data_IF_083878127404
#
_entry.id   IF_083878127404
#
_cell.length_a   1.000
_cell.length_b   1.000
_cell.length_c   1.000
_cell.angle_alpha   90.00
_cell.angle_beta   90.00
_cell.angle_gamma   90.00
#
_symmetry.space_group_name_H-M   'P 1'
#
loop_
_entity.id
_entity.type
_entity.pdbx_description
1 polymer ?
#
# COMPACT_ATOMS: atom_id res chain seq x y z
N UNK A 1 17.00 -34.61 19.00
CA UNK A 1 16.78 -32.64 19.05
C UNK A 1 17.23 -32.26 17.55
N UNK A 2 16.25 -32.01 17.06
CA UNK A 2 16.72 -31.33 15.42
C UNK A 2 18.18 -30.59 15.56
N UNK A 3 18.89 -30.59 14.58
CA UNK A 3 20.48 -29.63 14.48
C UNK A 3 19.96 -28.32 14.60
N UNK A 4 21.04 -27.30 15.30
CA UNK A 4 20.24 -25.78 15.54
C UNK A 4 20.06 -25.80 14.24
N UNK A 5 21.30 -25.58 13.26
CA UNK A 5 20.85 -24.84 11.82
C UNK A 5 19.73 -25.31 11.32
N UNK A 6 18.94 -26.54 11.25
CA UNK A 6 17.57 -26.66 10.44
C UNK A 6 16.82 -26.13 11.55
N UNK A 7 16.40 -25.79 12.65
CA UNK A 7 15.21 -25.28 13.22
C UNK A 7 15.72 -23.42 13.15
N UNK A 8 16.80 -23.08 13.07
CA UNK A 8 17.07 -21.85 12.23
C UNK A 8 16.88 -21.56 11.08
N UNK A 9 17.00 -22.33 9.56
CA UNK A 9 16.56 -22.21 8.50
C UNK A 9 14.86 -22.21 8.29
N UNK A 10 14.88 -23.10 9.63
CA UNK A 10 13.02 -23.26 9.11
C UNK A 10 12.40 -22.11 9.88
N UNK A 11 12.83 -21.75 10.69
CA UNK A 11 12.39 -20.20 11.57
C UNK A 11 12.66 -19.04 10.29
N UNK A 12 13.73 -19.21 9.75
CA UNK A 12 13.73 -18.05 8.32
C UNK A 12 12.87 -18.20 7.53
N UNK A 13 12.93 -19.05 6.76
CA UNK A 13 11.82 -19.51 5.82
C UNK A 13 10.54 -19.21 6.30
N UNK A 14 10.15 -19.68 7.51
CA UNK A 14 8.62 -19.76 8.07
C UNK A 14 8.41 -18.16 7.97
N UNK A 15 9.20 -17.26 8.62
CA UNK A 15 9.17 -15.75 9.17
C UNK A 15 9.22 -14.79 7.69
N UNK A 16 10.35 -15.20 6.86
CA UNK A 16 10.07 -14.77 5.13
C UNK A 16 8.79 -14.72 4.97
N UNK A 17 7.97 -16.11 4.88
CA UNK A 17 6.71 -16.29 3.84
C UNK A 17 5.64 -15.68 3.98
N UNK A 18 5.78 -15.79 5.97
CA UNK A 18 4.73 -15.09 6.73
C UNK A 18 5.27 -13.56 6.56
N UNK A 19 6.18 -12.94 6.74
CA UNK A 19 6.55 -11.84 6.15
C UNK A 19 5.96 -10.96 4.95
N UNK A 20 5.78 -11.89 3.66
CA UNK A 20 6.24 -11.94 1.85
C UNK A 20 4.50 -11.75 2.39
N UNK A 21 3.52 -12.59 3.15
CA UNK A 21 2.01 -12.54 2.69
C UNK A 21 1.33 -11.25 3.44
N UNK A 22 2.38 -10.80 5.13
CA UNK A 22 1.52 -9.62 5.21
C UNK A 22 1.79 -8.60 4.33
N UNK A 23 3.10 -8.15 4.17
CA UNK A 23 3.16 -7.25 2.98
C UNK A 23 2.41 -7.19 1.54
N UNK A 24 2.05 -8.53 1.31
CA UNK A 24 1.29 -8.41 0.11
C UNK A 24 -0.30 -8.12 0.43
N UNK A 25 -0.63 -8.75 1.64
CA UNK A 25 -2.15 -8.15 2.25
C UNK A 25 -2.20 -6.76 2.54
N UNK A 26 -0.82 -5.65 2.79
CA UNK A 26 -0.89 -4.70 3.34
C UNK A 26 -0.77 -3.87 1.67
N UNK A 27 0.00 -4.37 0.80
CA UNK A 27 -0.41 -3.58 -0.62
C UNK A 27 -1.61 -3.50 -1.19
N UNK A 28 -2.17 -5.13 -0.96
CA UNK A 28 -3.30 -5.18 -1.93
C UNK A 28 -4.35 -4.18 -0.98
N UNK A 29 -4.44 -3.79 0.15
CA UNK A 29 -5.46 -3.49 1.03
C UNK A 29 -4.39 -1.94 1.11
N UNK A 30 -3.56 -0.84 -0.04
CA UNK A 30 -3.44 0.00 -0.05
C UNK A 30 -4.46 0.29 -1.09
N UNK A 31 -5.16 1.44 -0.93
CA UNK A 31 -5.98 2.35 -1.20
C UNK A 31 -5.79 3.24 -1.82
N UNK A 32 -5.99 3.36 -3.45
CA UNK A 32 -5.74 4.72 -3.54
C UNK A 32 -6.14 5.78 -3.14
N UNK A 33 -5.55 6.61 -3.31
CA UNK A 33 -5.86 8.08 -2.66
C UNK A 33 -5.83 9.15 -3.60
N UNK A 34 -6.76 10.56 -3.41
CA UNK A 34 -6.06 11.21 -4.18
C UNK A 34 -6.00 12.46 -2.75
N UNK A 35 -4.34 13.10 -2.91
CA UNK A 35 -4.04 13.91 -2.04
C UNK A 35 -4.19 15.73 -2.68
N UNK A 36 -4.67 16.40 -2.40
CA UNK A 36 -5.25 17.78 -2.82
C UNK A 36 -4.19 19.08 -2.21
N UNK A 37 -3.28 19.82 -2.81
CA UNK A 37 -2.64 20.65 -2.35
C UNK A 37 -2.66 22.07 -2.34
N UNK A 38 -3.25 22.71 -1.62
CA UNK A 38 -3.61 24.12 -1.85
C UNK A 38 -2.29 25.27 -1.93
N UNK A 39 -2.59 26.33 -2.12
CA UNK A 39 -1.54 27.57 -2.73
C UNK A 39 -1.25 27.75 -0.77
N UNK A 40 -2.51 27.64 0.03
CA UNK A 40 -2.29 28.20 1.77
C UNK A 40 -1.20 27.32 2.16
N UNK A 41 -1.18 26.12 1.33
CA UNK A 41 -0.30 25.05 2.10
C UNK A 41 -1.01 23.85 2.66
N UNK A 42 -2.21 24.25 2.74
CA UNK A 42 -3.30 23.15 3.19
C UNK A 42 -3.36 22.14 2.34
N UNK A 43 -3.26 20.76 3.38
CA UNK A 43 -3.37 19.23 2.66
C UNK A 43 -4.50 19.00 3.10
N UNK A 44 -5.22 18.08 1.61
CA UNK A 44 -6.78 17.58 1.72
C UNK A 44 -6.66 16.28 1.28
N UNK A 45 -6.47 14.62 2.49
CA UNK A 45 -6.53 13.78 2.13
C UNK A 45 -7.56 12.95 1.53
N UNK A 46 -8.17 12.62 0.37
CA UNK A 46 -9.24 11.50 0.15
C UNK A 46 -9.17 10.13 -0.26
N UNK A 47 -9.50 9.39 1.12
CA UNK A 47 -8.94 7.85 0.55
C UNK A 47 -9.99 7.52 0.02
N UNK A 48 -9.79 6.21 -0.84
CA UNK A 48 -10.36 5.44 -1.86
C UNK A 48 -11.94 4.88 -1.35
N UNK A 49 -13.14 5.19 -1.69
CA UNK A 49 -14.21 4.95 -1.92
C UNK A 49 -14.78 6.15 -0.99
N UNK A 50 -14.28 7.12 -0.64
CA UNK A 50 -15.01 8.87 -0.55
C UNK A 50 -15.25 9.24 -1.61
N UNK A 51 -16.74 9.84 -1.57
CA UNK A 51 -17.19 10.47 -2.48
C UNK A 51 -16.63 11.35 -3.34
N UNK A 52 -15.41 12.52 -2.11
CA UNK A 52 -14.34 12.79 -3.23
C UNK A 52 -13.56 12.36 -4.15
N UNK A 53 -13.44 11.08 -3.53
CA UNK A 53 -11.93 10.22 -4.32
C UNK A 53 -12.54 9.94 -5.38
N UNK A 54 -13.67 9.55 -5.25
CA UNK A 54 -14.31 8.56 -6.49
C UNK A 54 -14.42 9.68 -7.67
N UNK A 55 -14.71 11.10 -7.80
CA UNK A 55 -14.75 12.09 -8.21
C UNK A 55 -13.63 12.46 -8.92
N UNK A 56 -12.28 12.60 -7.98
CA UNK A 56 -11.15 13.19 -8.06
C UNK A 56 -10.11 12.01 -9.15
N UNK A 57 -9.92 10.76 -8.33
CA UNK A 57 -9.55 9.59 -9.16
C UNK A 57 -8.92 9.55 -10.10
N UNK A 58 -10.40 9.03 -11.03
CA UNK A 58 -10.82 9.08 -12.39
C UNK A 58 -9.61 10.34 -13.29
N UNK A 59 -9.81 11.74 -12.72
CA UNK A 59 -9.32 12.78 -13.31
C UNK A 59 -7.71 13.02 -13.28
N UNK A 60 -7.51 12.11 -12.42
CA UNK A 60 -5.55 12.04 -12.13
C UNK A 60 -5.17 11.42 -12.92
N UNK A 61 -5.96 10.10 -12.94
CA UNK A 61 -5.47 9.06 -14.26
C UNK A 61 -5.66 9.45 -15.37
N UNK A 62 -6.14 10.47 -15.87
CA UNK A 62 -6.28 10.67 -17.01
C UNK A 62 -5.36 11.92 -17.43
N UNK A 63 -4.71 13.09 -16.51
CA UNK A 63 -3.59 13.91 -16.23
C UNK A 63 -2.65 12.91 -15.90
N UNK A 64 -2.22 12.06 -15.28
CA UNK A 64 -1.15 11.35 -15.19
C UNK A 64 -0.65 10.56 -16.81
N UNK A 65 -1.85 9.89 -16.99
CA UNK A 65 -1.69 9.53 -18.58
C UNK A 65 -1.04 10.55 -19.52
N UNK A 66 -1.42 11.70 -19.51
CA UNK A 66 -1.34 12.80 -20.56
C UNK A 66 -0.26 13.16 -20.61
N UNK A 67 0.68 13.34 -19.42
CA UNK A 67 2.15 13.51 -19.41
C UNK A 67 3.31 12.78 -19.86
#
# INVERSE_FOLDING_TARGET
>A
MPPRKVVTGFLLAAGSLAGSVLVRRRAARRRERVDLYAEDGSMHSFAEGSPEATSLLPLAHDLLLSL
#
